data_IF_671463967439
#
_entry.id   IF_671463967439
#
_cell.length_a   1.000
_cell.length_b   1.000
_cell.length_c   1.000
_cell.angle_alpha   90.00
_cell.angle_beta   90.00
_cell.angle_gamma   90.00
#
_symmetry.space_group_name_H-M   'P 1'
#
loop_
_entity.id
_entity.type
_entity.pdbx_description
1 polymer ?
#
# COMPACT_ATOMS: atom_id res chain seq x y z
N UNK A 1 -36.70 -13.57 21.05
CA UNK A 1 -36.64 -12.49 21.03
C UNK A 1 -35.64 -12.49 20.20
N UNK A 2 -35.42 -12.43 18.88
CA UNK A 2 -34.73 -12.30 17.96
C UNK A 2 -33.83 -10.75 18.10
N UNK A 3 -32.43 -10.91 18.61
CA UNK A 3 -31.52 -9.68 18.68
C UNK A 3 -31.78 -8.97 16.95
N UNK A 4 -32.03 -7.78 17.12
CA UNK A 4 -32.10 -7.05 15.97
C UNK A 4 -30.79 -6.49 15.60
N UNK A 5 -29.84 -6.92 14.45
CA UNK A 5 -28.96 -6.78 13.46
C UNK A 5 -28.45 -5.41 14.09
N UNK A 6 -27.65 -5.07 14.51
CA UNK A 6 -27.50 -3.20 15.28
C UNK A 6 -27.56 -2.95 13.42
N UNK A 7 -28.39 -1.76 13.50
CA UNK A 7 -28.55 -0.99 12.07
C UNK A 7 -27.46 -0.29 11.92
N UNK A 8 -27.13 -0.47 10.26
CA UNK A 8 -25.89 -0.36 9.83
C UNK A 8 -25.80 1.21 9.85
N UNK A 9 -24.88 1.93 10.83
CA UNK A 9 -25.35 3.08 10.50
C UNK A 9 -25.04 4.31 9.29
N UNK A 10 -25.63 4.89 9.31
CA UNK A 10 -25.32 5.53 8.14
C UNK A 10 -24.14 6.41 8.01
N UNK A 11 -23.42 6.26 7.46
CA UNK A 11 -21.96 6.62 6.97
C UNK A 11 -21.60 7.71 5.80
N UNK A 12 -20.85 8.70 5.93
CA UNK A 12 -20.73 9.41 4.99
C UNK A 12 -19.23 9.00 4.05
N UNK A 13 -20.11 8.18 3.23
CA UNK A 13 -19.27 7.77 2.11
C UNK A 13 -17.96 8.89 1.69
N UNK A 14 -16.65 8.36 1.56
CA UNK A 14 -15.49 9.31 0.93
C UNK A 14 -15.05 8.61 -0.28
N UNK A 15 -15.07 9.38 -1.35
CA UNK A 15 -14.25 8.85 -2.66
C UNK A 15 -13.18 8.03 -2.67
N UNK A 16 -13.47 7.08 -3.31
CA UNK A 16 -12.20 6.34 -3.32
C UNK A 16 -10.84 6.39 -2.76
N UNK A 17 -10.35 7.62 -3.50
CA UNK A 17 -9.21 8.64 -3.92
C UNK A 17 -9.16 9.24 -2.60
N UNK A 18 -10.03 9.52 -2.13
CA UNK A 18 -10.18 10.05 -0.75
C UNK A 18 -8.53 10.39 0.62
N UNK A 19 -7.54 9.26 0.51
CA UNK A 19 -6.95 8.56 0.79
C UNK A 19 -5.37 9.02 0.17
N UNK A 20 -5.31 8.95 -1.12
CA UNK A 20 -4.68 8.45 -2.06
C UNK A 20 -3.26 9.03 -1.66
N UNK A 21 -3.06 10.14 -1.28
CA UNK A 21 -1.81 11.00 -0.45
C UNK A 21 -1.73 11.04 0.76
N UNK A 22 -2.42 10.21 1.59
CA UNK A 22 -2.03 10.28 2.89
C UNK A 22 -1.71 8.96 3.65
N UNK A 23 -0.32 8.78 4.38
CA UNK A 23 0.17 7.90 4.57
C UNK A 23 -0.51 7.24 6.16
N UNK A 24 -0.35 6.15 6.28
CA UNK A 24 -1.04 5.26 7.24
C UNK A 24 -0.26 5.88 8.52
N UNK A 25 -0.75 5.31 9.74
CA UNK A 25 -0.08 4.71 11.30
C UNK A 25 0.32 3.50 11.18
N UNK A 26 1.55 2.95 11.82
CA UNK A 26 1.74 1.37 11.68
C UNK A 26 0.98 0.80 13.19
N UNK A 27 0.91 1.40 13.96
CA UNK A 27 -0.11 0.99 15.82
C UNK A 27 -0.23 2.23 16.08
N UNK A 28 -1.32 2.28 16.66
CA UNK A 28 -2.03 3.65 17.90
C UNK A 28 -0.63 3.76 18.71
N UNK A 29 -0.15 2.72 19.75
CA UNK A 29 0.36 3.23 20.44
C UNK A 29 1.97 3.76 19.95
N UNK A 30 2.58 3.15 18.80
CA UNK A 30 3.74 4.25 17.93
C UNK A 30 3.33 5.69 17.42
N UNK A 31 1.92 6.10 17.18
CA UNK A 31 1.92 7.27 16.79
C UNK A 31 1.61 8.18 17.82
N UNK A 32 1.09 7.39 19.06
CA UNK A 32 0.62 8.28 20.12
C UNK A 32 2.29 8.89 21.07
N UNK A 33 3.38 7.87 20.97
CA UNK A 33 4.36 8.06 21.05
C UNK A 33 5.07 9.18 20.48
N UNK A 34 4.73 8.98 18.51
CA UNK A 34 5.37 9.77 17.92
C UNK A 34 4.55 11.44 18.11
N UNK A 35 3.29 11.69 18.62
CA UNK A 35 2.88 13.20 19.09
C UNK A 35 3.41 13.28 19.93
N UNK A 36 4.13 12.98 21.14
CA UNK A 36 4.88 13.32 22.34
C UNK A 36 5.93 13.47 22.08
N UNK A 37 6.74 12.83 20.89
CA UNK A 37 7.77 13.03 20.73
C UNK A 37 8.00 14.41 19.60
N UNK A 38 7.10 14.64 18.43
CA UNK A 38 7.57 15.31 17.44
C UNK A 38 6.60 16.85 18.58
N UNK A 39 5.58 16.57 19.53
CA UNK A 39 5.29 17.98 20.06
C UNK A 39 6.68 18.32 20.86
N UNK A 40 7.16 17.54 21.49
CA UNK A 40 8.39 18.37 22.29
C UNK A 40 9.41 18.97 21.51
N UNK A 41 9.62 18.33 20.66
CA UNK A 41 10.50 19.03 19.61
C UNK A 41 10.38 20.16 18.47
N UNK A 42 8.88 20.52 18.26
CA UNK A 42 8.42 21.33 17.46
C UNK A 42 7.24 22.11 17.88
N UNK A 43 7.09 21.83 19.05
CA UNK A 43 5.53 23.12 19.69
C UNK A 43 6.32 24.54 19.47
N UNK A 44 7.03 24.72 19.89
CA UNK A 44 7.77 26.09 19.38
C UNK A 44 7.63 26.85 18.26
N UNK A 45 7.83 26.22 17.00
CA UNK A 45 7.50 26.26 15.93
C UNK A 45 6.05 26.14 15.55
N UNK A 46 4.98 25.03 15.66
CA UNK A 46 3.89 25.39 15.53
C UNK A 46 3.28 26.30 16.34
N UNK A 47 3.17 25.93 17.48
CA UNK A 47 2.35 27.72 18.22
C UNK A 47 2.30 28.71 17.63
N UNK A 48 3.90 29.14 16.90
CA UNK A 48 3.32 30.69 15.73
C UNK A 48 1.92 30.78 15.01
N UNK A 49 1.61 29.50 14.39
CA UNK A 49 0.56 29.16 13.58
C UNK A 49 -0.91 29.35 14.07
N UNK A 50 -0.69 29.18 15.50
CA UNK A 50 -1.53 29.06 16.54
C UNK A 50 -2.51 30.34 16.81
N UNK A 51 -4.04 30.12 17.03
CA UNK A 51 -4.32 31.56 17.98
C UNK A 51 -3.95 31.26 19.77
N UNK A 52 -3.80 29.88 20.53
CA UNK A 52 -3.64 29.56 21.48
C UNK A 52 -2.48 28.81 21.57
N UNK A 53 -2.23 28.08 22.86
CA UNK A 53 -1.55 27.06 23.45
C UNK A 53 -2.41 26.00 23.37
N UNK A 54 -1.92 24.75 23.48
CA UNK A 54 -2.71 23.48 24.15
C UNK A 54 -1.50 22.77 24.77
N UNK A 55 -1.55 22.39 26.10
CA UNK A 55 -0.72 21.27 26.76
C UNK A 55 -0.77 20.21 25.85
N UNK A 56 0.75 19.85 26.06
CA UNK A 56 1.15 18.15 25.59
C UNK A 56 0.18 17.21 26.21
N UNK A 57 -0.07 17.04 27.61
CA UNK A 57 -1.27 16.48 28.51
C UNK A 57 -2.46 16.89 27.93
N UNK A 58 -3.12 17.66 27.56
CA UNK A 58 -4.97 17.49 26.54
C UNK A 58 -4.40 17.67 25.34
N UNK A 59 -3.35 17.79 24.25
CA UNK A 59 -2.94 17.05 23.52
C UNK A 59 -3.13 15.23 23.13
N UNK A 60 -2.33 14.99 23.94
CA UNK A 60 -2.34 13.26 23.78
C UNK A 60 -4.02 13.01 24.71
N UNK A 61 -3.97 13.57 25.57
CA UNK A 61 -5.79 12.59 26.01
C UNK A 61 -6.63 13.20 24.57
N UNK A 62 -6.79 14.02 23.74
CA UNK A 62 -7.03 14.12 22.58
C UNK A 62 -7.00 13.29 21.76
N UNK A 63 -5.60 13.04 21.43
CA UNK A 63 -5.16 12.27 20.62
C UNK A 63 -5.77 10.93 20.59
N UNK A 64 -5.48 10.13 21.84
CA UNK A 64 -6.14 9.32 22.35
C UNK A 64 -7.61 8.68 22.04
N UNK A 65 -8.23 10.14 22.34
CA UNK A 65 -9.62 9.64 21.89
C UNK A 65 -9.89 9.60 20.32
N UNK A 66 -9.30 10.52 19.26
CA UNK A 66 -9.12 10.14 18.10
C UNK A 66 -8.81 9.00 17.65
N UNK A 67 -7.42 8.24 18.46
CA UNK A 67 -7.36 6.80 17.66
C UNK A 67 -7.77 5.68 18.02
N UNK A 68 -8.67 6.16 19.31
CA UNK A 68 -9.83 4.78 19.56
C UNK A 68 -10.78 4.67 18.38
N UNK A 69 -11.04 6.00 17.64
CA UNK A 69 -12.44 5.74 16.97
C UNK A 69 -11.51 5.87 15.52
N UNK A 70 -10.33 5.47 15.45
CA UNK A 70 -9.68 5.46 13.46
C UNK A 70 -9.84 3.86 13.71
N UNK A 71 -9.85 3.58 11.92
CA UNK A 71 -9.48 1.98 11.92
C UNK A 71 -7.85 1.85 12.44
N UNK A 72 -8.16 0.57 13.39
CA UNK A 72 -6.13 0.15 13.92
C UNK A 72 -5.78 -0.21 13.14
N UNK A 73 -5.87 -0.50 12.11
CA UNK A 73 -5.08 -1.08 11.01
C UNK A 73 -4.18 -0.16 9.98
N UNK A 74 -4.88 1.08 10.22
CA UNK A 74 -4.23 2.16 9.07
C UNK A 74 -4.65 3.68 9.54
N UNK A 75 -4.85 3.92 10.55
CA UNK A 75 -5.33 5.20 11.41
C UNK A 75 -6.19 6.32 10.81
N UNK A 76 -6.95 5.76 9.73
CA UNK A 76 -7.82 6.43 9.02
C UNK A 76 -8.86 6.85 9.62
N UNK A 77 -10.62 6.94 9.41
CA UNK A 77 -11.61 7.51 9.35
C UNK A 77 -11.91 7.16 10.65
N UNK A 78 -11.15 8.50 11.57
CA UNK A 78 -10.85 8.72 12.68
C UNK A 78 -12.38 10.19 12.84
N UNK A 79 -13.82 9.60 12.97
CA UNK A 79 -14.92 10.55 12.63
C UNK A 79 -15.55 10.92 14.36
N UNK A 80 -14.80 11.23 15.42
CA UNK A 80 -15.41 11.72 16.45
C UNK A 80 -15.73 13.38 16.56
N UNK A 81 -16.90 13.82 17.16
CA UNK A 81 -17.19 15.22 17.05
C UNK A 81 -16.60 15.79 17.85
N UNK A 82 -16.27 16.96 17.74
CA UNK A 82 -15.76 18.10 18.86
C UNK A 82 -16.33 18.38 20.18
N UNK A 83 -17.53 17.81 19.99
CA UNK A 83 -18.32 18.05 21.51
C UNK A 83 -18.22 16.73 22.15
N UNK A 84 -17.78 15.78 21.53
CA UNK A 84 -18.03 14.27 22.01
C UNK A 84 -16.59 13.86 22.57
N UNK A 85 -15.65 14.43 22.30
CA UNK A 85 -14.28 14.42 22.40
C UNK A 85 -14.11 15.15 23.60
N UNK A 86 -14.84 16.69 23.73
CA UNK A 86 -14.67 17.98 24.66
C UNK A 86 -15.35 16.85 26.18
N UNK A 87 -16.69 16.29 26.14
CA UNK A 87 -17.52 15.68 26.81
C UNK A 87 -16.48 13.99 27.32
N UNK A 88 -15.90 13.86 26.86
CA UNK A 88 -15.24 12.22 27.15
C UNK A 88 -13.59 13.18 27.87
N UNK A 89 -13.55 14.29 27.45
CA UNK A 89 -11.63 14.83 28.28
C UNK A 89 -11.92 15.60 29.25
N UNK A 90 -13.57 16.54 29.51
CA UNK A 90 -13.55 17.54 30.31
C UNK A 90 -13.39 18.79 29.71
N UNK A 91 -13.40 18.83 28.63
CA UNK A 91 -12.21 20.60 28.32
C UNK A 91 -13.81 20.84 27.30
N UNK A 92 -13.12 22.39 27.34
CA UNK A 92 -13.56 23.37 26.29
C UNK A 92 -13.66 22.68 24.40
N UNK A 93 -14.34 22.58 24.18
CA UNK A 93 -14.99 22.29 22.83
C UNK A 93 -14.30 23.36 22.06
N UNK A 94 -13.73 24.30 22.46
CA UNK A 94 -12.61 25.53 21.52
C UNK A 94 -10.93 24.56 21.51
N UNK A 95 -10.95 24.13 23.12
CA UNK A 95 -9.60 23.28 23.20
C UNK A 95 -9.64 21.90 22.01
N UNK A 96 -10.58 21.15 21.96
CA UNK A 96 -10.09 19.89 20.98
C UNK A 96 -10.28 20.79 19.63
N UNK A 97 -10.76 21.91 19.22
CA UNK A 97 -10.57 21.96 17.95
C UNK A 97 -8.82 23.11 17.88
N UNK A 98 -8.20 23.51 19.04
CA UNK A 98 -7.26 24.20 18.50
C UNK A 98 -6.45 22.98 18.46
N UNK A 99 -6.03 21.54 19.52
CA UNK A 99 -5.74 20.47 19.65
C UNK A 99 -5.44 19.91 18.26
N UNK A 100 -6.71 20.02 17.67
CA UNK A 100 -7.18 19.01 16.31
C UNK A 100 -5.92 19.78 15.42
N UNK A 101 -6.26 21.34 15.36
CA UNK A 101 -5.44 22.23 14.62
C UNK A 101 -3.95 22.03 14.91
N UNK A 102 -3.75 21.25 16.35
CA UNK A 102 -2.17 21.65 16.59
C UNK A 102 -1.24 20.08 15.65
N UNK A 103 -2.07 19.23 15.44
CA UNK A 103 -1.69 17.79 15.28
C UNK A 103 -1.96 18.21 13.68
N UNK A 104 -2.25 18.94 13.10
CA UNK A 104 -2.43 19.18 11.72
C UNK A 104 -0.85 19.72 11.67
N UNK A 105 -0.84 20.80 12.11
CA UNK A 105 0.21 21.65 12.08
C UNK A 105 1.40 21.28 12.42
N UNK A 106 1.53 19.97 13.17
CA UNK A 106 2.79 19.32 13.38
C UNK A 106 2.92 17.72 12.44
N UNK A 107 1.87 17.85 11.69
CA UNK A 107 1.67 16.71 10.40
C UNK A 107 1.82 15.86 11.09
N UNK A 108 1.14 15.15 11.94
CA UNK A 108 0.92 14.14 12.50
C UNK A 108 -0.87 13.48 12.48
N UNK A 109 -2.01 14.65 11.92
CA UNK A 109 -3.05 14.34 11.05
C UNK A 109 -3.32 15.11 10.19
N UNK A 110 -4.08 14.77 8.74
CA UNK A 110 -4.37 15.03 7.82
C UNK A 110 -6.09 15.14 8.21
N UNK A 111 -6.66 15.79 7.98
CA UNK A 111 -8.22 16.40 7.91
C UNK A 111 -8.56 16.28 6.33
N UNK A 112 -9.71 15.14 5.94
CA UNK A 112 -9.54 14.79 4.63
C UNK A 112 -10.99 15.21 3.97
N UNK A 113 -11.85 15.33 5.30
CA UNK A 113 -13.07 16.03 4.89
C UNK A 113 -13.73 16.63 5.69
N UNK A 114 -13.74 17.74 5.74
CA UNK A 114 -14.46 18.53 6.43
C UNK A 114 -16.05 18.73 6.97
N UNK A 115 -16.15 18.63 8.45
CA UNK A 115 -17.37 18.39 8.82
C UNK A 115 -18.47 19.46 8.63
N UNK A 116 -19.54 18.70 7.88
CA UNK A 116 -20.73 19.54 7.20
C UNK A 116 -22.04 19.31 7.85
N UNK A 117 -23.10 20.33 7.81
CA UNK A 117 -24.37 19.94 7.98
C UNK A 117 -25.04 18.83 6.94
N UNK A 118 -25.96 18.04 7.40
CA UNK A 118 -26.48 16.46 6.60
C UNK A 118 -27.66 17.46 6.26
N UNK A 119 -27.94 16.84 4.75
CA UNK A 119 -28.81 17.07 3.26
C UNK A 119 -30.03 16.55 4.04
N UNK A 120 -30.96 16.85 3.87
CA UNK A 120 -32.33 16.37 3.97
C UNK A 120 -32.91 14.58 3.84
N UNK A 121 -32.12 14.53 2.62
CA UNK A 121 -31.86 13.27 2.05
C UNK A 121 -31.27 11.82 2.91
N UNK A 122 -30.02 12.39 3.75
CA UNK A 122 -28.80 11.74 4.69
C UNK A 122 -29.71 11.98 6.13
N UNK A 123 -30.65 12.99 6.43
CA UNK A 123 -30.88 13.33 7.42
C UNK A 123 -32.09 11.83 7.67
N UNK A 124 -33.10 12.25 6.70
CA UNK A 124 -33.98 11.27 7.02
C UNK A 124 -33.43 9.52 6.63
N UNK A 125 -32.05 9.20 6.03
CA UNK A 125 -31.51 8.01 6.04
C UNK A 125 -31.00 7.72 7.65
N UNK A 126 -30.04 8.64 8.55
CA UNK A 126 -29.81 8.48 9.41
C UNK A 126 -30.69 7.98 10.83
N UNK A 127 -32.02 8.97 10.32
CA UNK A 127 -33.35 8.93 11.03
C UNK A 127 -34.07 7.51 11.59
N UNK A 128 -33.77 7.06 10.38
CA UNK A 128 -34.27 5.42 10.12
C UNK A 128 -33.56 4.43 10.81
N UNK A 129 -31.96 4.68 10.96
CA UNK A 129 -31.14 4.15 11.69
C UNK A 129 -31.11 4.31 12.76
N UNK A 130 -32.18 5.22 13.66
CA UNK A 130 -31.77 6.08 15.03
C UNK A 130 -30.99 6.72 15.48
N UNK A 131 -30.14 7.59 14.51
CA UNK A 131 -29.21 8.79 14.77
C UNK A 131 -29.79 9.93 14.32
N UNK A 132 -30.03 11.30 15.07
CA UNK A 132 -30.37 12.10 14.88
C UNK A 132 -29.43 13.33 14.94
N UNK A 133 -28.37 13.16 14.96
CA UNK A 133 -27.26 14.19 14.61
C UNK A 133 -27.56 14.92 13.53
N UNK A 134 -27.76 16.42 13.41
CA UNK A 134 -27.56 17.42 12.78
C UNK A 134 -26.66 17.43 11.58
N UNK A 135 -25.38 16.90 11.63
CA UNK A 135 -24.11 17.55 11.10
C UNK A 135 -23.06 15.91 11.22
N UNK A 136 -22.56 15.71 9.80
CA UNK A 136 -21.27 14.66 9.85
C UNK A 136 -19.85 15.19 10.79
N UNK A 137 -19.41 14.63 11.56
CA UNK A 137 -18.23 15.27 11.72
C UNK A 137 -17.14 15.00 11.20
N UNK A 138 -15.81 15.35 11.10
CA UNK A 138 -14.81 16.11 10.23
C UNK A 138 -14.27 14.74 10.33
N UNK A 139 -14.02 14.40 8.94
CA UNK A 139 -12.87 12.51 9.02
C UNK A 139 -11.38 13.02 8.88
N UNK A 140 -11.02 12.38 9.63
CA UNK A 140 -9.05 12.41 10.12
C UNK A 140 -8.36 11.11 9.64
N UNK A 141 -7.69 11.68 9.20
CA UNK A 141 -6.30 10.31 8.93
C UNK A 141 -5.53 10.69 10.29
N UNK A 142 -4.63 9.70 11.04
CA UNK A 142 -4.26 9.45 11.89
C UNK A 142 -2.75 9.07 11.24
N UNK A 143 -1.22 9.88 11.23
CA UNK A 143 -0.32 9.67 10.29
C UNK A 143 0.88 9.52 11.17
N UNK A 144 2.32 8.61 10.71
CA UNK A 144 3.35 9.23 11.02
C UNK A 144 3.87 10.40 10.58
N UNK A 145 4.65 11.44 11.32
CA UNK A 145 4.91 11.97 10.83
C UNK A 145 5.42 12.28 9.61
N UNK A 146 5.19 13.08 9.10
CA UNK A 146 5.62 13.43 7.09
C UNK A 146 7.44 13.65 7.44
N UNK A 147 8.10 12.86 6.25
CA UNK A 147 9.77 12.97 6.45
C UNK A 147 9.98 14.47 6.21
N UNK A 148 9.15 15.47 5.54
CA UNK A 148 9.81 16.62 5.23
C UNK A 148 9.68 17.62 6.58
N UNK A 149 9.37 17.14 7.79
CA UNK A 149 9.91 17.51 9.13
C UNK A 149 11.25 16.85 8.97
N UNK A 150 12.39 17.21 9.21
CA UNK A 150 13.58 16.41 8.94
C UNK A 150 13.76 16.19 10.52
N UNK A 151 13.89 14.72 10.40
CA UNK A 151 13.94 13.46 11.93
C UNK A 151 15.54 14.08 11.89
N UNK A 152 15.79 14.84 12.80
CA UNK A 152 16.84 15.29 13.45
C UNK A 152 17.13 13.77 14.57
N UNK A 153 18.12 12.92 13.54
CA UNK A 153 19.05 11.92 13.97
C UNK A 153 20.23 12.24 14.68
N UNK A 154 20.25 13.67 15.09
CA UNK A 154 21.17 14.25 16.06
C UNK A 154 21.51 13.27 17.23
N UNK A 155 20.06 13.21 17.96
CA UNK A 155 19.91 12.39 19.05
C UNK A 155 19.90 10.66 18.64
N UNK A 156 20.09 10.18 17.13
CA UNK A 156 20.60 8.85 16.74
C UNK A 156 22.09 8.52 16.81
N UNK A 157 22.93 10.18 17.01
CA UNK A 157 24.15 10.62 16.57
C UNK A 157 24.39 10.66 18.69
N UNK A 158 23.96 11.17 18.96
CA UNK A 158 23.89 11.93 20.53
C UNK A 158 23.41 10.52 21.58
N UNK A 159 22.63 10.26 21.05
CA UNK A 159 22.37 8.46 21.88
C UNK A 159 23.97 8.10 21.67
N UNK A 160 24.80 7.77 22.59
CA UNK A 160 25.81 6.57 22.36
C UNK A 160 25.09 5.14 21.40
N UNK A 161 26.27 5.78 20.15
CA UNK A 161 26.09 4.58 19.24
C UNK A 161 25.80 3.24 19.76
N UNK A 162 24.92 2.60 19.74
CA UNK A 162 24.58 1.54 20.08
C UNK A 162 25.75 0.56 19.27
N UNK A 163 27.02 0.80 19.59
CA UNK A 163 27.98 -0.36 20.10
C UNK A 163 27.27 -1.11 20.86
N UNK A 164 26.41 -2.17 20.18
CA UNK A 164 26.34 -3.23 20.84
C UNK A 164 27.27 -3.84 21.75
N UNK A 165 27.82 -3.59 23.27
CA UNK A 165 28.45 -3.45 23.66
C UNK A 165 29.76 -4.72 22.89
N UNK A 166 30.75 -4.72 22.96
CA UNK A 166 31.97 -5.60 22.24
C UNK A 166 32.02 -6.56 23.19
N UNK A 167 31.30 -7.81 22.58
CA UNK A 167 30.57 -8.62 24.18
C UNK A 167 32.14 -8.88 24.38
N UNK A 168 31.80 -8.62 25.77
CA UNK A 168 33.43 -9.14 26.80
C UNK A 168 33.85 -10.24 25.66
N UNK A 169 35.27 -10.19 25.37
CA UNK A 169 35.86 -11.45 24.85
C UNK A 169 36.15 -12.51 25.64
N UNK A 170 36.37 -12.01 27.14
CA UNK A 170 36.30 -12.58 28.00
C UNK A 170 35.68 -12.19 29.98
N UNK A 171 34.46 -12.94 30.02
CA UNK A 171 34.31 -12.14 31.44
C UNK A 171 35.28 -13.10 32.23
N UNK A 172 35.52 -12.49 33.26
CA UNK A 172 36.36 -13.44 34.70
C UNK A 172 35.09 -13.10 35.63
N UNK A 173 34.35 -14.04 35.40
CA UNK A 173 33.31 -14.65 36.54
C UNK A 173 33.82 -16.01 37.27
N UNK A 174 34.44 -15.05 38.31
CA UNK A 174 34.99 -15.93 39.93
C UNK A 174 33.14 -16.61 40.23
N UNK A 175 33.06 -17.60 39.91
CA UNK A 175 31.83 -18.31 40.52
C UNK A 175 31.99 -18.61 41.88
N UNK A 176 32.07 -18.06 42.89
CA UNK A 176 32.15 -18.36 44.00
C UNK A 176 31.39 -19.40 44.62
N UNK A 177 32.50 -21.09 45.08
CA UNK A 177 32.11 -21.95 45.30
C UNK A 177 30.83 -22.23 45.98
N UNK A 178 29.44 -22.13 45.60
CA UNK A 178 28.69 -22.97 46.66
C UNK A 178 28.80 -24.29 46.13
N UNK A 179 29.01 -25.10 47.13
CA UNK A 179 29.37 -26.56 47.46
C UNK A 179 27.56 -27.22 47.72
N UNK A 180 26.92 -27.44 46.71
CA UNK A 180 25.86 -28.46 46.63
C UNK A 180 26.06 -29.96 46.46
N UNK A 181 25.73 -30.71 47.38
CA UNK A 181 25.83 -32.05 47.78
C UNK A 181 25.48 -33.11 46.58
N UNK A 182 26.57 -33.35 45.83
CA UNK A 182 26.06 -34.66 45.08
C UNK A 182 25.19 -35.47 45.22
N UNK A 183 23.60 -35.70 44.90
CA UNK A 183 23.10 -36.51 44.71
C UNK A 183 23.20 -38.03 43.69
N UNK A 184 23.97 -38.45 43.74
CA UNK A 184 23.55 -39.42 42.24
C UNK A 184 22.61 -40.10 42.22
N UNK A 185 22.08 -40.17 41.25
CA UNK A 185 21.13 -41.47 40.85
C UNK A 185 21.07 -40.88 39.01
N UNK A 186 21.72 -41.96 38.33
CA UNK A 186 22.11 -42.48 36.92
C UNK A 186 22.85 -42.32 35.99
N UNK A 187 23.42 -43.36 35.27
CA UNK A 187 24.30 -43.61 34.24
C UNK A 187 24.94 -42.77 33.55
N UNK A 188 26.32 -43.11 33.31
CA UNK A 188 27.09 -42.25 32.55
C UNK A 188 26.78 -41.95 30.80
N UNK A 189 26.17 -40.91 30.65
CA UNK A 189 26.48 -40.60 29.00
C UNK A 189 27.48 -40.20 28.73
N UNK A 190 28.52 -40.69 28.08
CA UNK A 190 29.66 -39.69 27.48
C UNK A 190 29.55 -38.96 26.69
N UNK A 191 29.53 -37.66 27.39
CA UNK A 191 29.44 -36.27 26.54
C UNK A 191 31.17 -36.14 26.26
N UNK A 192 31.34 -36.33 24.77
CA UNK A 192 32.25 -35.99 24.00
C UNK A 192 32.45 -34.56 24.17
N UNK A 193 33.47 -34.05 24.19
CA UNK A 193 33.45 -32.54 23.81
C UNK A 193 33.32 -32.03 22.74
N UNK A 194 33.08 -30.56 22.82
CA UNK A 194 32.59 -29.92 21.44
C UNK A 194 33.78 -29.57 20.42
N UNK A 195 33.42 -30.09 19.34
CA UNK A 195 35.18 -30.06 18.45
C UNK A 195 34.87 -28.78 17.70
N UNK A 196 35.91 -28.47 17.76
CA UNK A 196 36.26 -26.88 17.12
C UNK A 196 35.13 -26.59 15.58
N UNK A 197 34.36 -25.83 15.55
CA UNK A 197 34.12 -25.38 14.37
C UNK A 197 34.50 -25.45 13.19
N UNK A 198 34.08 -26.20 12.14
CA UNK A 198 34.87 -25.96 10.74
C UNK A 198 34.63 -24.69 10.07
N UNK A 199 35.45 -24.08 9.08
CA UNK A 199 35.32 -23.15 8.16
C UNK A 199 33.86 -23.37 7.84
N UNK A 200 33.25 -22.00 7.64
CA UNK A 200 32.34 -22.14 7.13
C UNK A 200 32.07 -22.55 5.33
N UNK A 201 31.69 -23.45 5.19
CA UNK A 201 31.69 -23.70 4.02
C UNK A 201 31.38 -22.47 2.83
N UNK A 202 32.18 -21.88 1.86
CA UNK A 202 31.88 -20.96 0.94
C UNK A 202 30.16 -21.04 0.65
N UNK A 203 29.36 -20.43 0.65
CA UNK A 203 28.06 -20.47 -0.03
C UNK A 203 28.10 -20.39 -1.56
N UNK A 204 27.38 -21.57 -2.12
CA UNK A 204 27.60 -21.87 -3.47
C UNK A 204 26.93 -20.24 -3.93
N UNK A 205 27.40 -19.84 -5.14
CA UNK A 205 27.19 -18.64 -5.51
C UNK A 205 25.07 -19.29 -6.17
N UNK A 206 24.59 -18.19 -6.15
CA UNK A 206 23.08 -17.93 -6.33
C UNK A 206 23.54 -17.48 -8.05
N UNK A 207 21.97 -18.01 -8.30
CA UNK A 207 21.89 -17.55 -10.12
C UNK A 207 21.52 -16.60 -10.29
N UNK A 208 22.04 -15.53 -11.23
CA UNK A 208 21.57 -14.14 -11.23
C UNK A 208 20.14 -13.92 -12.11
N UNK A 209 19.39 -15.00 -12.79
CA UNK A 209 18.54 -15.27 -13.29
C UNK A 209 17.45 -14.99 -12.51
N UNK A 210 17.49 -16.22 -11.51
CA UNK A 210 16.41 -16.78 -10.40
C UNK A 210 16.47 -15.31 -8.92
N UNK A 211 17.56 -14.71 -9.00
CA UNK A 211 17.46 -13.74 -8.38
C UNK A 211 16.43 -12.58 -8.64
N UNK A 212 16.69 -12.24 -9.56
CA UNK A 212 16.28 -10.86 -10.56
C UNK A 212 14.49 -11.18 -10.73
N UNK A 213 14.35 -12.41 -10.78
CA UNK A 213 12.75 -12.88 -10.60
C UNK A 213 12.06 -12.89 -9.29
N UNK A 214 13.38 -13.27 -8.13
CA UNK A 214 12.46 -13.46 -6.76
C UNK A 214 12.45 -11.91 -6.61
N UNK A 215 13.54 -11.08 -6.99
CA UNK A 215 13.03 -9.42 -6.57
C UNK A 215 11.80 -9.10 -7.62
N UNK A 216 12.32 -8.90 -8.22
CA UNK A 216 10.84 -8.02 -9.21
C UNK A 216 9.43 -8.90 -8.32
N UNK A 217 9.27 -10.50 -8.32
CA UNK A 217 8.40 -10.77 -8.02
C UNK A 217 7.77 -10.51 -6.08
N UNK A 218 8.92 -9.94 -5.68
CA UNK A 218 8.76 -9.76 -4.35
C UNK A 218 8.37 -7.66 -4.05
N UNK A 219 8.73 -7.50 -5.00
CA UNK A 219 8.11 -6.09 -5.38
C UNK A 219 6.62 -5.85 -6.02
N UNK A 220 6.09 -7.20 -6.61
CA UNK A 220 4.37 -7.11 -7.25
C UNK A 220 3.48 -7.32 -5.92
N UNK A 221 2.34 -6.13 -6.21
CA UNK A 221 1.92 -5.67 -4.85
C UNK A 221 0.74 -6.90 -5.26
N UNK A 222 0.73 -7.65 -6.16
CA UNK A 222 -0.20 -9.15 -5.83
C UNK A 222 0.63 -10.45 -4.94
N UNK A 223 1.76 -10.00 -4.48
CA UNK A 223 2.38 -11.15 -4.65
C UNK A 223 2.29 -11.15 -2.49
N UNK A 224 1.54 -12.55 -2.21
CA UNK A 224 1.50 -12.92 -0.98
C UNK A 224 2.01 -12.59 0.18
N UNK A 225 1.66 -11.92 1.20
CA UNK A 225 2.76 -11.27 2.70
C UNK A 225 3.64 -12.58 2.67
N UNK A 226 3.34 -13.22 2.74
CA UNK A 226 3.96 -14.39 3.40
C UNK A 226 5.70 -14.68 3.09
N UNK A 227 5.18 -14.48 1.73
CA UNK A 227 6.37 -14.32 0.43
C UNK A 227 7.56 -13.22 0.97
N UNK A 228 7.12 -12.57 1.66
CA UNK A 228 8.03 -10.89 2.08
C UNK A 228 8.68 -11.05 3.38
N UNK A 229 8.34 -12.35 3.69
CA UNK A 229 9.24 -12.47 4.68
C UNK A 229 10.72 -13.09 4.64
N UNK A 230 10.49 -13.65 3.47
CA UNK A 230 12.34 -13.93 3.12
C UNK A 230 13.08 -13.10 2.23
N UNK A 231 14.38 -13.93 2.23
CA UNK A 231 14.81 -13.12 1.08
C UNK A 231 15.21 -13.04 -0.07
N UNK A 232 15.31 -12.30 -1.35
CA UNK A 232 15.44 -12.56 -2.54
C UNK A 232 16.10 -13.70 -2.64
N UNK A 233 17.11 -14.04 -2.23
CA UNK A 233 18.24 -15.01 -1.99
C UNK A 233 17.71 -16.56 -1.63
N UNK A 234 17.17 -16.55 -0.59
CA UNK A 234 16.33 -17.45 -0.11
C UNK A 234 14.88 -18.34 -1.23
N UNK A 235 14.92 -17.42 -2.25
CA UNK A 235 13.94 -18.05 -3.45
C UNK A 235 14.70 -17.85 -4.76
N UNK A 236 15.96 -17.91 -4.48
CA UNK A 236 16.74 -17.27 -6.15
C UNK A 236 16.58 -18.77 -6.38
N UNK A 237 16.73 -20.31 -5.56
CA UNK A 237 17.03 -21.64 -6.05
C UNK A 237 16.17 -22.01 -6.36
N UNK A 238 15.02 -21.82 -5.92
CA UNK A 238 13.74 -22.82 -6.31
C UNK A 238 12.85 -21.45 -7.67
N UNK A 239 13.61 -20.36 -7.46
CA UNK A 239 12.42 -19.66 -9.00
C UNK A 239 13.82 -19.66 -10.14
N UNK A 240 15.17 -20.36 -10.02
CA UNK A 240 15.78 -20.07 -11.10
C UNK A 240 14.52 -21.26 -12.75
N UNK A 241 14.76 -22.34 -12.42
CA UNK A 241 14.38 -22.88 -13.24
C UNK A 241 13.09 -22.20 -14.18
N UNK A 242 11.68 -22.17 -13.48
CA UNK A 242 10.90 -20.56 -14.08
C UNK A 242 11.65 -19.62 -14.51
N UNK A 243 12.64 -18.93 -14.24
CA UNK A 243 13.36 -17.58 -14.60
C UNK A 243 13.73 -18.38 -16.19
N UNK A 244 14.71 -19.82 -16.26
CA UNK A 244 14.82 -19.87 -17.46
C UNK A 244 13.86 -20.35 -18.75
N UNK A 245 12.76 -19.98 -18.26
CA UNK A 245 11.38 -20.19 -19.25
C UNK A 245 10.97 -19.27 -19.20
N UNK A 246 11.45 -17.53 -18.64
CA UNK A 246 10.87 -16.58 -19.00
C UNK A 246 9.87 -16.32 -18.16
N UNK A 247 9.41 -17.06 -16.88
CA UNK A 247 8.73 -16.73 -16.04
C UNK A 247 8.37 -14.97 -15.79
N UNK A 248 7.57 -14.42 -14.97
CA UNK A 248 7.70 -13.43 -14.80
C UNK A 248 7.07 -13.51 -13.21
N UNK A 249 6.82 -11.98 -12.41
CA UNK A 249 6.23 -11.87 -11.20
C UNK A 249 4.74 -12.36 -11.58
N UNK A 250 4.00 -11.72 -12.46
CA UNK A 250 2.64 -11.91 -12.70
C UNK A 250 2.52 -13.64 -12.92
N UNK A 251 3.56 -14.69 -13.82
CA UNK A 251 2.95 -15.61 -13.99
C UNK A 251 3.17 -16.50 -12.96
N UNK A 252 3.89 -16.16 -11.44
CA UNK A 252 4.33 -17.40 -10.50
C UNK A 252 2.83 -16.46 -9.76
N UNK A 253 2.61 -15.36 -9.89
CA UNK A 253 0.98 -14.97 -8.94
C UNK A 253 0.08 -15.51 -9.68
N UNK A 254 -0.19 -15.98 -10.92
CA UNK A 254 -1.31 -16.07 -11.65
C UNK A 254 -0.81 -18.23 -11.15
N UNK A 255 0.08 -18.37 -11.83
CA UNK A 255 -0.11 -19.86 -11.00
C UNK A 255 -0.20 -20.48 -9.64
N UNK A 256 -0.13 -19.15 -8.57
CA UNK A 256 -0.63 -19.61 -7.04
C UNK A 256 -2.05 -19.40 -7.55
N UNK A 257 -3.13 -18.77 -7.83
CA UNK A 257 -4.21 -18.56 -7.92
C UNK A 257 -4.68 -19.72 -8.89
N UNK A 258 -4.34 -20.73 -9.55
CA UNK A 258 -4.57 -21.63 -10.63
C UNK A 258 -4.43 -22.78 -9.57
N UNK A 259 -3.38 -22.43 -8.54
CA UNK A 259 -3.45 -24.02 -7.79
C UNK A 259 -4.40 -23.62 -6.75
N UNK A 260 -4.88 -22.67 -6.08
CA UNK A 260 -6.02 -22.35 -5.28
C UNK A 260 -7.23 -22.89 -6.22
N UNK A 261 -7.34 -22.68 -7.27
CA UNK A 261 -8.78 -22.63 -7.82
C UNK A 261 -8.96 -24.21 -8.62
N UNK A 262 -7.56 -24.65 -8.72
CA UNK A 262 -7.54 -26.54 -8.63
C UNK A 262 -8.02 -27.34 -7.32
N UNK A 263 -8.18 -26.41 -6.37
CA UNK A 263 -8.73 -26.58 -4.43
C UNK A 263 -8.09 -27.22 -4.26
N UNK A 264 -6.76 -27.07 -4.92
CA UNK A 264 -5.44 -27.47 -3.31
C UNK A 264 -5.18 -25.78 -2.41
N UNK A 265 -5.42 -26.71 -1.30
CA UNK A 265 -5.23 -25.97 -0.09
C UNK A 265 -4.00 -25.02 -0.08
N UNK A 266 -3.92 -23.51 -0.04
CA UNK A 266 -2.59 -22.47 0.24
C UNK A 266 -3.07 -22.04 1.59
N UNK A 267 -2.09 -22.13 2.35
CA UNK A 267 -2.39 -21.75 3.73
C UNK A 267 -2.11 -20.34 3.47
N UNK A 268 -2.38 -18.88 4.16
CA UNK A 268 -2.66 -18.01 4.46
C UNK A 268 -1.07 -17.60 4.81
N UNK A 269 -0.70 -18.97 5.57
CA UNK A 269 0.65 -17.76 6.32
C UNK A 269 1.77 -19.87 6.39
N UNK A 270 2.43 -20.16 5.38
CA UNK A 270 2.92 -21.55 5.31
C UNK A 270 4.16 -21.43 6.34
N UNK A 271 4.07 -22.38 7.24
CA UNK A 271 5.34 -22.77 8.05
C UNK A 271 7.09 -23.27 7.05
N UNK A 272 6.40 -23.46 5.84
CA UNK A 272 7.86 -23.52 5.02
C UNK A 272 7.76 -23.30 3.43
N UNK A 273 7.19 -21.65 3.55
CA UNK A 273 7.05 -21.11 1.94
C UNK A 273 7.78 -21.20 0.79
N UNK A 274 8.81 -21.36 1.18
CA UNK A 274 10.28 -22.13 -0.08
C UNK A 274 9.63 -23.50 -0.43
N UNK A 275 9.82 -24.57 0.51
CA UNK A 275 9.31 -25.81 -0.18
C UNK A 275 7.91 -26.24 -0.60
N UNK A 276 7.02 -24.85 -0.02
CA UNK A 276 5.55 -24.98 -0.69
C UNK A 276 5.64 -24.43 -2.40
N UNK A 277 6.61 -23.18 -2.37
CA UNK A 277 6.66 -23.05 -3.95
C UNK A 277 7.50 -24.04 -4.77
N UNK A 278 8.40 -24.66 -4.51
CA UNK A 278 9.05 -25.93 -4.92
C UNK A 278 7.85 -26.69 -5.36
N UNK A 279 6.90 -27.29 -4.49
CA UNK A 279 5.98 -28.18 -4.92
C UNK A 279 5.23 -27.94 -5.46
N UNK A 280 4.09 -26.46 -6.13
CA UNK A 280 3.72 -25.98 -6.86
C UNK A 280 4.20 -26.03 -7.88
N UNK A 281 5.98 -25.16 -8.03
CA UNK A 281 6.14 -25.47 -9.28
C UNK A 281 6.75 -26.66 -10.41
N UNK A 282 7.13 -27.79 -9.24
CA UNK A 282 7.02 -29.02 -9.77
C UNK A 282 6.00 -30.00 -10.59
N UNK A 283 4.84 -29.39 -10.05
CA UNK A 283 3.55 -30.49 -10.12
C UNK A 283 3.06 -28.83 -11.31
N UNK A 284 3.41 -28.64 -11.73
CA UNK A 284 3.18 -27.50 -13.23
C UNK A 284 3.96 -27.48 -14.20
N UNK A 285 3.54 -27.40 -15.53
CA UNK A 285 4.44 -27.66 -16.64
C UNK A 285 5.11 -26.29 -16.73
N UNK A 286 6.74 -25.97 -16.17
CA UNK A 286 7.39 -24.37 -17.11
C UNK A 286 7.47 -24.56 -18.56
N UNK A 287 7.04 -25.16 -19.14
CA UNK A 287 6.87 -24.12 -20.58
C UNK A 287 5.52 -23.67 -20.74
N UNK A 288 4.60 -24.02 -20.08
CA UNK A 288 3.51 -22.99 -19.87
C UNK A 288 3.28 -22.21 -19.52
N UNK A 289 3.02 -20.59 -19.56
CA UNK A 289 3.29 -20.27 -18.89
C UNK A 289 1.86 -19.02 -18.63
N UNK A 290 1.53 -18.99 -17.34
CA UNK A 290 0.06 -19.13 -16.63
C UNK A 290 -0.71 -17.51 -17.47
N UNK A 291 0.29 -16.22 -17.35
CA UNK A 291 -0.57 -15.33 -17.91
C UNK A 291 -0.35 -15.15 -18.99
N UNK A 292 0.76 -15.65 -19.86
CA UNK A 292 0.85 -15.24 -21.25
C UNK A 292 -0.18 -14.95 -22.21
N UNK A 293 -1.20 -15.48 -22.12
CA UNK A 293 -2.51 -15.44 -22.96
C UNK A 293 -3.19 -14.05 -22.66
N UNK A 294 -2.97 -13.85 -20.79
CA UNK A 294 -3.72 -12.01 -20.56
C UNK A 294 -2.92 -11.23 -20.76
N UNK A 295 -1.49 -11.28 -20.92
CA UNK A 295 -0.48 -10.46 -21.38
C UNK A 295 -0.61 -10.09 -23.13
N UNK A 296 -1.03 -11.10 -23.48
CA UNK A 296 -1.09 -11.11 -25.54
C UNK A 296 -2.23 -10.09 -25.12
N UNK A 297 -3.51 -10.61 -24.79
CA UNK A 297 -4.56 -9.90 -25.33
C UNK A 297 -4.39 -8.36 -24.40
N UNK A 298 -3.74 -7.94 -23.33
CA UNK A 298 -3.50 -6.57 -22.76
C UNK A 298 -2.65 -5.98 -24.05
N UNK A 299 -1.47 -6.72 -24.70
CA UNK A 299 -0.63 -6.18 -25.35
C UNK A 299 -1.37 -5.94 -27.04
N UNK A 300 -2.09 -6.51 -27.44
CA UNK A 300 -2.88 -6.30 -28.52
C UNK A 300 -3.96 -5.19 -28.59
N UNK A 301 -4.74 -4.74 -27.29
CA UNK A 301 -5.75 -3.76 -26.85
C UNK A 301 -4.73 -2.76 -27.04
N UNK A 302 -3.26 -2.37 -26.53
CA UNK A 302 -2.99 -2.03 -25.95
C UNK A 302 -1.97 -1.52 -27.86
N UNK A 303 -1.85 -2.04 -28.56
CA UNK A 303 -1.55 -1.62 -29.76
C UNK A 303 -2.88 -1.28 -31.06
N UNK A 304 -3.78 -1.65 -30.61
CA UNK A 304 -4.86 -1.00 -30.97
C UNK A 304 -5.35 0.40 -30.26
N UNK A 305 -4.88 0.51 -29.20
CA UNK A 305 -5.31 1.76 -28.87
C UNK A 305 -4.20 2.52 -29.49
N UNK A 306 -2.69 2.74 -29.42
CA UNK A 306 -1.81 3.49 -29.95
C UNK A 306 -1.92 3.41 -31.52
N UNK A 307 -2.42 2.33 -32.59
CA UNK A 307 -3.28 2.63 -33.59
C UNK A 307 -3.92 3.79 -34.06
N UNK A 308 -5.22 3.57 -32.81
CA UNK A 308 -6.53 4.65 -32.90
C UNK A 308 -5.55 5.72 -33.21
N UNK A 309 -4.69 6.29 -31.97
CA UNK A 309 -4.13 7.43 -31.27
C UNK A 309 -3.40 8.21 -32.24
N UNK A 310 -2.81 7.28 -32.91
CA UNK A 310 -1.97 7.67 -34.22
C UNK A 310 -2.60 8.15 -35.84
N UNK A 311 -4.23 7.48 -35.47
CA UNK A 311 -5.04 8.25 -36.48
C UNK A 311 -5.63 9.25 -36.28
N UNK A 312 -5.37 10.52 -37.54
CA UNK A 312 -5.44 11.91 -37.19
C UNK A 312 -7.20 11.65 -37.55
N UNK A 313 -7.98 10.72 -38.15
CA UNK A 313 -9.49 10.94 -39.19
C UNK A 313 -10.07 10.24 -38.06
N UNK A 314 -9.56 9.84 -37.09
CA UNK A 314 -10.99 8.48 -36.47
C UNK A 314 -11.01 9.11 -34.81
N UNK A 315 -12.43 9.40 -34.21
CA UNK A 315 -12.15 9.37 -33.06
C UNK A 315 -11.72 8.46 -31.45
N UNK A 316 -12.07 8.76 -30.67
CA UNK A 316 -11.79 7.71 -29.32
C UNK A 316 -12.50 6.45 -29.68
N UNK A 317 -12.97 6.65 -30.37
CA UNK A 317 -13.81 4.99 -29.95
C UNK A 317 -13.66 4.39 -31.69
N UNK A 318 -12.54 4.83 -32.31
CA UNK A 318 -12.20 4.09 -33.78
C UNK A 318 -13.13 4.59 -34.69
N UNK A 319 -14.38 5.40 -34.93
CA UNK A 319 -15.33 5.83 -35.83
C UNK A 319 -14.50 7.10 -36.61
N UNK A 320 -15.08 6.62 -37.64
CA UNK A 320 -13.99 7.88 -38.79
C UNK A 320 -14.59 9.67 -38.78
N UNK A 321 -14.03 10.52 -38.26
CA UNK A 321 -14.69 11.79 -38.47
C UNK A 321 -14.89 12.29 -39.41
N UNK A 322 -16.16 12.86 -40.21
CA UNK A 322 -16.08 13.37 -41.21
C UNK A 322 -14.93 14.74 -41.46
N UNK A 323 -14.81 15.24 -42.26
CA UNK A 323 -14.19 16.57 -42.42
C UNK A 323 -15.30 17.58 -43.05
N UNK A 324 -14.23 18.91 -42.07
CA UNK A 324 -15.22 19.42 -41.76
C UNK A 324 -16.27 20.08 -42.66
N UNK A 325 -15.79 19.61 -44.24
CA UNK A 325 -16.27 20.83 -45.37
C UNK A 325 -17.24 18.98 -46.07
N UNK A 326 -17.47 18.28 -45.01
CA UNK A 326 -18.28 17.03 -46.12
C UNK A 326 -19.87 17.31 -46.02
N UNK A 327 -20.66 17.30 -46.99
CA UNK A 327 -22.07 17.09 -47.26
C UNK A 327 -23.01 15.90 -47.38
N UNK A 328 -22.05 14.66 -47.28
CA UNK A 328 -23.11 13.65 -47.39
C UNK A 328 -23.57 13.14 -46.30
N UNK A 329 -24.75 12.02 -46.44
CA UNK A 329 -25.08 11.34 -45.37
C UNK A 329 -24.02 11.18 -44.12
N UNK A 330 -24.40 11.22 -42.82
CA UNK A 330 -23.37 10.56 -41.96
C UNK A 330 -23.42 9.12 -42.05
N UNK A 331 -22.22 8.57 -42.40
CA UNK A 331 -22.12 7.43 -42.62
C UNK A 331 -21.36 7.07 -41.54
N UNK A 332 -21.69 6.19 -39.92
CA UNK A 332 -21.13 5.82 -38.96
C UNK A 332 -20.28 4.60 -39.59
N UNK A 333 -18.44 5.11 -40.53
CA UNK A 333 -17.85 3.89 -40.43
C UNK A 333 -16.87 3.79 -39.93
N UNK A 334 -16.35 2.07 -39.28
CA UNK A 334 -15.85 2.05 -38.45
C UNK A 334 -14.06 2.15 -39.12
N UNK A 335 -13.46 2.68 -38.54
CA UNK A 335 -11.56 2.59 -38.98
C UNK A 335 -10.95 1.62 -38.98
N UNK A 336 -10.44 0.70 -39.72
CA UNK A 336 -9.66 -0.50 -40.12
C UNK A 336 -8.51 -0.04 -39.70
N UNK A 337 -7.87 1.20 -39.44
CA UNK A 337 -6.37 1.31 -39.29
C UNK A 337 -5.31 0.93 -40.31
N UNK A 338 -5.48 0.50 -41.20
CA UNK A 338 -4.90 0.04 -42.56
C UNK A 338 -4.45 0.91 -43.40
N UNK A 339 -2.75 0.51 -43.52
CA UNK A 339 -2.22 1.82 -44.32
C UNK A 339 -2.78 2.45 -45.80
N UNK A 340 -3.44 1.16 -46.16
CA UNK A 340 -3.47 1.46 -47.60
C UNK A 340 -4.98 2.19 -47.63
N UNK A 341 -6.05 2.55 -46.20
CA UNK A 341 -6.59 2.93 -46.55
C UNK A 341 -6.82 4.31 -46.03
N UNK A 342 -5.89 4.82 -45.40
CA UNK A 342 -5.31 6.19 -45.15
C UNK A 342 -4.99 6.76 -46.62
N UNK A 343 -4.34 5.91 -47.53
CA UNK A 343 -3.68 6.55 -48.63
C UNK A 343 -4.96 6.96 -49.56
N UNK A 344 -6.34 6.15 -49.42
CA UNK A 344 -7.09 6.36 -50.37
C UNK A 344 -7.91 7.69 -49.65
N UNK A 345 -8.16 7.40 -48.57
CA UNK A 345 -8.94 8.86 -47.47
C UNK A 345 -8.04 10.37 -48.08
N UNK A 346 -6.88 10.07 -48.13
CA UNK A 346 -5.69 11.05 -48.56
C UNK A 346 -5.68 11.64 -50.07
N UNK A 347 -6.16 10.51 -50.75
CA UNK A 347 -6.43 10.93 -52.16
C UNK A 347 -7.77 11.63 -52.43
N UNK A 348 -9.13 10.82 -51.41
CA UNK A 348 -10.18 11.67 -51.53
C UNK A 348 -10.39 13.33 -51.17
N UNK A 349 -9.41 13.56 -49.94
CA UNK A 349 -9.47 14.72 -49.70
C UNK A 349 -8.67 16.04 -51.01
N UNK A 350 -7.61 15.02 -51.55
CA UNK A 350 -6.80 16.38 -52.70
C UNK A 350 -8.20 16.38 -53.85
N UNK A 351 -8.88 15.40 -54.13
CA UNK A 351 -9.69 15.63 -55.44
C UNK A 351 -10.94 16.60 -54.94
N UNK A 352 -10.96 16.62 -53.74
CA UNK A 352 -12.35 17.43 -53.64
C UNK A 352 -11.47 19.54 -53.44
N UNK A 353 -10.94 19.30 -53.55
CA UNK A 353 -10.41 20.44 -53.99
C UNK A 353 -10.68 21.44 -55.27
N UNK A 354 -11.33 21.92 -55.36
CA UNK A 354 -12.10 22.86 -56.27
C UNK A 354 -10.72 23.10 -57.52
N UNK A 355 -11.01 22.36 -58.84
CA UNK A 355 -9.63 23.02 -59.90
C UNK A 355 -10.34 25.07 -59.89
N UNK A 356 -9.44 25.53 -59.85
CA UNK A 356 -9.52 27.18 -59.91
C UNK A 356 -9.18 27.18 -61.51
N UNK A 357 -10.52 27.09 -61.62
CA UNK A 357 -10.98 27.85 -63.22
C UNK A 357 -10.16 28.85 -63.28
N UNK A 358 -8.93 28.99 -63.98
CA UNK A 358 -8.84 30.20 -64.17
C UNK A 358 -9.50 30.40 -65.69
N UNK A 359 -10.34 31.53 -65.44
CA UNK A 359 -11.49 31.79 -66.20
C UNK A 359 -10.43 33.54 -66.98
N UNK A 360 -9.84 33.28 -68.40
CA UNK A 360 -9.98 34.61 -68.73
C UNK A 360 -9.07 35.93 -68.94
N UNK A 361 -8.07 35.98 -68.68
CA UNK A 361 -7.70 37.49 -69.69
C UNK A 361 -7.05 37.16 -71.10
#
# INVERSE_FOLDING_TARGET
MAALAPARSVALELEPDAYQSVPCWYRRDTWLADVERVYTRHYSRARRNLTAGVSLKTLLRVATVMADAADHATGRNSRVDNTTIAAKIQCATKTVTRARNLLRELGLATEILRGRQRTRTERMASWRCGDHSRGWASVWALHHPKPAIPVDNSHVKSAPYNRMSTHPRRGHFESTSYVEREITTGTPVEKRAPTAQAPTKVARAVDPDGLRLARTWLSDPSTPHWARRHTPHGWARVLTKPALHGWSSRDLNQALRDWQSLGHYLPHQPHRPIGLIGRILTALDLNERPASADIARENEAAQLRRQRARCPHCDEHGWRIPPPNYTGPDLAVRCNHTEEQNAVWMQLQRSELPLQQEGDA
#
